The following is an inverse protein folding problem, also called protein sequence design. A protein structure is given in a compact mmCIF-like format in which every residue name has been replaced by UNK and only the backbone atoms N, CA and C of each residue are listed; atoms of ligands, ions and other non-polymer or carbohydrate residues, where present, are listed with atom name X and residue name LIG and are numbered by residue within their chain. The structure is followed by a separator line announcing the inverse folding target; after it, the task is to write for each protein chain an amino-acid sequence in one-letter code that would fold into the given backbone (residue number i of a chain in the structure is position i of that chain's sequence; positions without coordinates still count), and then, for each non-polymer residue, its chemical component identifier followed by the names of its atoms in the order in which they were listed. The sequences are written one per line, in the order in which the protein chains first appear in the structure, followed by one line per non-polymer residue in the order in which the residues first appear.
data_IF_396258320807
#
_entry.id   IF_396258320807
#
_cell.length_a   1.000
_cell.length_b   1.000
_cell.length_c   1.000
_cell.angle_alpha   90.00
_cell.angle_beta   90.00
_cell.angle_gamma   90.00
#
_symmetry.space_group_name_H-M   'P 1'
#
loop_
_entity.id
_entity.type
_entity.pdbx_description
1 polymer ?
#
# COMPACT_ATOMS: atom_id res chain seq x y z
N UNK A 1 15.34 -8.67 -3.57
CA UNK A 1 14.59 -7.07 -3.06
C UNK A 1 14.98 -5.82 -3.60
N UNK A 2 14.70 -5.65 -4.89
CA UNK A 2 15.36 -4.26 -5.49
C UNK A 2 14.34 -2.89 -4.99
N UNK A 3 14.65 -2.83 -3.52
CA UNK A 3 13.63 -1.69 -3.05
C UNK A 3 14.19 -1.35 -1.61
N UNK A 4 14.25 -0.35 -1.21
CA UNK A 4 14.30 0.83 0.44
C UNK A 4 13.14 -0.07 1.57
N UNK A 5 13.69 -0.67 2.64
CA UNK A 5 12.90 -1.26 3.30
C UNK A 5 13.40 -0.74 5.30
N UNK A 6 12.40 0.55 5.79
CA UNK A 6 12.80 0.83 7.17
C UNK A 6 12.80 0.14 7.52
N UNK A 7 13.59 0.41 8.83
CA UNK A 7 13.29 -0.63 10.38
C UNK A 7 11.80 -0.87 11.06
N UNK A 8 11.55 -2.34 11.38
CA UNK A 8 10.24 -2.86 12.32
C UNK A 8 9.23 -2.90 11.03
N UNK A 9 9.51 -2.90 10.06
CA UNK A 9 8.47 -4.01 8.50
C UNK A 9 8.81 -5.53 8.97
N UNK A 10 7.81 -6.19 8.71
CA UNK A 10 7.52 -7.82 8.03
C UNK A 10 7.00 -8.12 7.09
N UNK A 11 8.25 -8.77 5.85
CA UNK A 11 7.32 -9.24 4.55
C UNK A 11 7.32 -10.52 4.78
N UNK A 12 6.54 -11.26 5.19
CA UNK A 12 6.01 -12.75 5.10
C UNK A 12 5.81 -13.26 3.37
N UNK A 13 6.83 -13.73 3.24
CA UNK A 13 6.50 -14.54 1.79
C UNK A 13 5.87 -13.59 0.38
N UNK A 14 6.01 -12.02 0.70
CA UNK A 14 5.76 -11.25 -0.46
C UNK A 14 7.03 -10.79 -1.11
N UNK A 15 6.44 -9.96 -2.54
CA UNK A 15 7.46 -9.91 -3.48
C UNK A 15 7.68 -8.27 -3.73
N UNK A 16 8.81 -7.32 -2.98
CA UNK A 16 8.59 -6.01 -3.27
C UNK A 16 9.90 -5.48 -4.41
N UNK A 17 9.44 -5.06 -5.28
CA UNK A 17 10.46 -4.93 -6.36
C UNK A 17 10.26 -3.04 -6.80
N UNK A 18 11.46 -2.13 -6.68
CA UNK A 18 11.18 -0.89 -6.91
C UNK A 18 10.69 0.20 -5.99
N UNK A 19 10.44 -0.33 -4.53
CA UNK A 19 9.22 0.47 -4.13
C UNK A 19 10.06 0.57 -2.63
N UNK A 20 9.75 1.72 -1.87
CA UNK A 20 9.93 2.64 -0.94
C UNK A 20 8.52 2.17 0.63
N UNK A 21 9.73 0.70 1.52
CA UNK A 21 8.83 0.60 2.28
C UNK A 21 9.06 1.57 3.39
N UNK A 22 8.11 2.18 3.65
CA UNK A 22 8.72 2.80 5.63
C UNK A 22 8.22 1.80 6.87
N UNK A 23 8.40 2.36 7.99
CA UNK A 23 8.80 1.95 8.86
C UNK A 23 7.14 0.91 9.81
N UNK A 24 7.67 -0.03 10.61
CA UNK A 24 6.56 -0.46 10.67
C UNK A 24 5.08 -1.12 9.95
N UNK A 25 5.65 -1.10 8.63
CA UNK A 25 5.01 -1.60 7.85
C UNK A 25 4.75 -3.45 7.76
N UNK A 26 3.79 -4.16 7.43
CA UNK A 26 3.20 -5.60 7.36
C UNK A 26 2.91 -5.71 6.29
N UNK A 27 3.54 -6.98 5.73
CA UNK A 27 3.44 -7.13 3.84
C UNK A 27 3.29 -8.83 4.24
N UNK A 28 1.56 -8.82 3.94
CA UNK A 28 1.60 -10.93 4.31
C UNK A 28 1.77 -11.39 2.88
N UNK A 29 1.75 -12.42 3.02
CA UNK A 29 2.46 -13.39 2.30
C UNK A 29 1.32 -13.59 0.92
N UNK A 30 2.17 -13.87 -0.25
CA UNK A 30 1.49 -14.08 -1.73
C UNK A 30 1.27 -12.41 -2.02
N UNK A 31 1.37 -11.40 -1.63
CA UNK A 31 1.50 -10.23 -2.08
C UNK A 31 2.80 -9.42 -3.05
N UNK A 32 2.39 -9.05 -3.90
CA UNK A 32 3.40 -7.91 -5.06
C UNK A 32 2.87 -6.46 -4.70
N UNK A 33 4.02 -6.15 -4.46
CA UNK A 33 4.25 -4.73 -4.60
C UNK A 33 5.61 -4.07 -5.48
N UNK A 34 5.29 -3.09 -6.22
CA UNK A 34 5.81 -2.50 -7.58
C UNK A 34 6.12 -1.12 -7.68
N UNK A 35 6.78 -0.44 -7.72
CA UNK A 35 6.80 0.65 -8.14
C UNK A 35 6.07 1.73 -6.98
N UNK A 36 6.01 1.48 -6.14
CA UNK A 36 5.22 1.93 -5.45
C UNK A 36 5.97 2.37 -3.46
N UNK A 37 5.27 3.42 -2.93
CA UNK A 37 5.35 4.04 -2.11
C UNK A 37 4.46 3.76 -1.05
N UNK A 38 4.76 3.02 -0.18
CA UNK A 38 3.96 2.73 1.32
C UNK A 38 4.55 3.35 2.60
N UNK A 39 3.60 4.02 3.21
CA UNK A 39 3.44 5.01 4.63
C UNK A 39 3.69 4.21 5.25
N UNK A 40 4.09 4.68 7.10
CA UNK A 40 4.87 4.72 7.97
C UNK A 40 3.60 3.69 8.37
N UNK A 41 3.04 2.46 9.19
CA UNK A 41 2.52 1.56 9.94
C UNK A 41 1.09 1.34 8.96
N UNK A 42 1.56 1.04 7.80
CA UNK A 42 0.71 0.54 6.75
C UNK A 42 0.22 -1.28 6.85
N UNK A 43 -1.03 -1.60 6.81
CA UNK A 43 -0.59 -3.25 6.98
C UNK A 43 -1.22 -3.45 5.73
N UNK A 44 -0.60 -4.73 5.33
CA UNK A 44 -0.91 -5.20 3.63
C UNK A 44 -1.47 -6.38 3.82
N UNK A 45 -3.06 -7.47 3.95
CA UNK A 45 -3.00 -8.45 3.22
C UNK A 45 -2.55 -9.48 2.76
N UNK A 46 -3.08 -10.51 2.25
CA UNK A 46 -2.52 -11.64 2.32
C UNK A 46 -3.06 -11.50 0.17
N UNK A 47 -1.94 -11.50 -0.66
CA UNK A 47 -2.51 -12.12 -2.27
C UNK A 47 -2.64 -10.83 -2.96
N UNK A 48 -2.27 -9.61 -2.58
CA UNK A 48 -2.59 -8.56 -2.87
C UNK A 48 -1.80 -7.25 -3.83
N UNK A 49 -1.91 -7.20 -4.89
CA UNK A 49 -1.58 -6.41 -5.99
C UNK A 49 -1.20 -5.32 -5.85
N UNK A 50 -0.33 -4.51 -5.96
CA UNK A 50 -0.23 -2.95 -5.38
C UNK A 50 1.00 -2.39 -6.45
N UNK A 51 1.00 -1.91 -7.79
CA UNK A 51 1.51 -1.17 -8.57
C UNK A 51 1.18 -0.04 -8.60
N UNK A 52 2.70 0.87 -8.75
CA UNK A 52 2.34 2.60 -9.12
C UNK A 52 1.43 3.42 -8.43
N UNK A 53 1.62 2.98 -7.16
CA UNK A 53 0.66 3.79 -5.95
C UNK A 53 1.08 3.97 -4.82
N UNK A 54 0.85 5.43 -3.94
CA UNK A 54 1.15 5.55 -2.66
C UNK A 54 -0.15 5.52 -2.35
N UNK A 55 0.32 3.74 -0.44
CA UNK A 55 -0.58 4.12 0.55
C UNK A 55 -0.13 5.10 1.76
N UNK A 56 -0.98 5.83 1.85
CA UNK A 56 -0.55 6.50 2.89
C UNK A 56 -0.81 6.19 4.79
N UNK A 57 -0.29 6.80 5.59
CA UNK A 57 -0.04 6.39 6.98
C UNK A 57 -1.22 5.42 7.42
N UNK A 58 -0.82 4.18 8.02
CA UNK A 58 -1.62 3.46 8.64
C UNK A 58 -2.85 3.41 8.13
N UNK A 59 -3.09 3.23 6.82
CA UNK A 59 -4.25 2.14 6.00
C UNK A 59 -3.67 1.09 6.10
N UNK A 60 -4.88 0.03 6.50
CA UNK A 60 -5.18 -1.09 6.05
C UNK A 60 -5.55 -1.76 4.54
N UNK A 61 -5.08 -2.23 3.89
CA UNK A 61 -5.33 -3.07 2.71
C UNK A 61 -5.53 -4.56 2.83
N UNK A 62 -6.97 -4.81 2.76
CA UNK A 62 -7.68 -6.22 3.19
C UNK A 62 -6.79 -7.18 1.86
N UNK A 63 -7.45 -8.77 2.06
CA UNK A 63 -6.81 -9.51 1.03
C UNK A 63 -7.36 -9.39 0.16
N UNK A 64 -6.80 -9.86 -0.98
CA UNK A 64 -7.10 -10.28 -2.46
C UNK A 64 -7.18 -8.88 -2.77
N UNK A 65 -6.79 -7.92 -2.70
CA UNK A 65 -6.56 -6.54 -2.98
C UNK A 65 -5.93 -5.80 -3.96
N UNK A 66 -6.58 -5.14 -5.22
CA UNK A 66 -6.05 -4.72 -6.43
C UNK A 66 -5.96 -3.11 -6.52
N UNK A 67 -4.67 -2.83 -6.68
CA UNK A 67 -4.29 -1.53 -6.79
C UNK A 67 -3.42 -0.78 -7.69
N UNK A 68 -3.58 -0.24 -8.58
CA UNK A 68 -3.35 0.69 -10.10
C UNK A 68 -3.02 -1.21 -11.13
N UNK A 69 -4.13 -2.07 -11.20
CA UNK A 69 -3.77 -2.97 -11.59
C UNK A 69 -4.87 -2.77 -13.17
N UNK A 70 -6.36 -2.10 -12.62
CA UNK A 70 -7.57 -1.70 -13.67
C UNK A 70 -7.38 0.12 -13.18
N UNK A 71 -6.77 0.84 -13.93
CA UNK A 71 -6.85 2.17 -13.66
C UNK A 71 -8.37 3.03 -13.61
N UNK A 72 -9.01 2.27 -14.49
CA UNK A 72 -10.27 2.98 -14.73
C UNK A 72 -11.13 2.53 -13.13
N UNK A 73 -11.12 1.38 -13.10
CA UNK A 73 -11.63 0.74 -11.60
C UNK A 73 -11.25 1.32 -10.35
N UNK A 74 -9.74 1.81 -10.28
CA UNK A 74 -9.07 2.84 -9.32
C UNK A 74 -9.66 4.46 -9.53
N UNK A 75 -9.94 4.72 -10.24
CA UNK A 75 -10.40 5.82 -10.42
C UNK A 75 -12.13 6.15 -9.79
N UNK A 76 -12.76 5.29 -9.87
CA UNK A 76 -13.89 5.02 -8.85
C UNK A 76 -13.94 5.00 -7.46
N UNK A 77 -12.50 4.37 -6.55
CA UNK A 77 -12.56 4.22 -5.54
C UNK A 77 -11.17 5.12 -4.79
N UNK A 78 -10.38 5.57 -5.62
CA UNK A 78 -9.35 6.39 -5.46
C UNK A 78 -8.99 7.47 -5.95
N UNK A 79 -7.92 8.62 -5.21
CA UNK A 79 -7.18 9.10 -6.00
C UNK A 79 -6.46 9.00 -7.36
N UNK A 80 -6.66 9.17 -8.10
CA UNK A 80 -5.51 8.59 -9.69
C UNK A 80 -5.07 10.08 -10.49
N UNK A 81 -3.62 9.82 -10.21
CA UNK A 81 -3.01 11.26 -11.06
C UNK A 81 -2.81 10.54 -12.82
N UNK A 82 -2.89 12.06 -13.74
CA UNK A 82 -3.44 11.55 -15.27
C UNK A 82 -2.20 10.64 -15.43
N UNK A 83 -0.99 10.61 -14.97
CA UNK A 83 0.16 9.67 -15.13
C UNK A 83 -0.46 8.11 -14.97
N UNK A 84 -1.45 8.01 -14.17
CA UNK A 84 -1.54 6.58 -14.03
C UNK A 84 -1.36 6.42 -12.34
N UNK A 85 -0.72 7.45 -11.18
CA UNK A 85 -0.29 7.17 -9.72
C UNK A 85 -1.27 6.76 -9.21
N UNK A 86 -1.87 5.70 -7.99
CA UNK A 86 -2.59 5.53 -7.35
C UNK A 86 -2.19 6.38 -5.66
N UNK A 87 -3.22 6.75 -5.37
CA UNK A 87 -2.81 7.30 -3.91
C UNK A 87 -4.73 6.79 -3.39
N UNK A 88 -3.98 5.83 -2.23
CA UNK A 88 -5.04 5.18 -1.13
C UNK A 88 -4.80 5.86 0.07
N UNK A 89 -5.40 6.04 0.83
CA UNK A 89 -6.07 6.80 2.38
C UNK A 89 -6.89 6.11 2.88
N UNK A 90 -7.12 6.17 4.14
CA UNK A 90 -7.87 5.54 5.25
C UNK A 90 -9.25 5.42 5.46
N UNK A 91 -9.33 7.32 4.79
CA UNK A 91 -10.56 7.46 4.55
C UNK A 91 -11.29 7.26 3.25
N UNK A 92 -10.37 6.98 2.06
CA UNK A 92 -11.15 5.82 1.03
C UNK A 92 -11.30 4.46 1.04
N UNK A 93 -10.76 3.89 2.46
CA UNK A 93 -10.71 2.61 2.46
C UNK A 93 -11.94 2.14 3.97
N UNK A 94 -12.66 3.77 4.00
CA UNK A 94 -13.73 3.82 5.14
C UNK A 94 -12.98 3.46 6.59
N UNK A 95 -11.49 3.71 6.72
CA UNK A 95 -11.10 3.31 8.05
C UNK A 95 -10.78 4.84 8.77
N UNK A 96 -11.59 4.86 10.23
CA UNK A 96 -11.28 5.42 11.11
C UNK A 96 -9.46 5.61 11.66
N UNK A 97 -8.78 6.43 11.50
CA UNK A 97 -7.60 6.58 12.24
C UNK A 97 -7.90 7.70 13.26
N UNK A 98 -7.63 6.99 14.50
CA UNK A 98 -7.68 7.61 15.67
C UNK A 98 -5.52 8.31 15.33
N UNK A 99 -6.28 9.04 14.67
CA UNK A 99 -4.42 10.40 15.46
C UNK A 99 -4.85 10.58 16.98
N UNK A 100 -3.90 10.10 17.66
CA UNK A 100 -3.80 10.65 18.99
C UNK A 100 -2.52 11.66 18.57
N UNK A 101 -3.04 12.91 18.53
CA UNK A 101 -2.79 14.55 18.87
C UNK A 101 -1.80 14.29 20.09
N UNK A 102 -0.74 13.98 19.72
CA UNK A 102 0.48 14.25 20.64
C UNK A 102 0.93 15.60 20.59
#
# INVERSE_FOLDING_TARGET
IDSLVAGGCIISGAKVKRSVIFFNTQIETGTYVKESVILPKVRIGRNCKLIRCIVDKGTVIPDNFEIGVNIDEDRKRFLVTEQGIVLVTPGMMNQRLHYERD
#
